data_IF_347527034006
#
_entry.id   IF_347527034006
#
_cell.length_a   1.000
_cell.length_b   1.000
_cell.length_c   1.000
_cell.angle_alpha   90.00
_cell.angle_beta   90.00
_cell.angle_gamma   90.00
#
_symmetry.space_group_name_H-M   'P 1'
#
loop_
_entity.id
_entity.type
_entity.pdbx_description
1 polymer ?
#
# COMPACT_ATOMS: atom_id res chain seq x y z
N UNK A 1 -24.30 -3.15 -26.75
CA UNK A 1 -23.33 -2.67 -27.15
C UNK A 1 -22.39 -1.14 -26.48
N UNK A 2 -23.18 -0.54 -25.59
CA UNK A 2 -22.68 0.40 -24.30
C UNK A 2 -21.93 -0.24 -23.33
N UNK A 3 -22.28 -1.18 -22.52
CA UNK A 3 -21.72 -1.44 -21.41
C UNK A 3 -19.96 -2.21 -22.07
N UNK A 4 -20.03 -2.50 -23.21
CA UNK A 4 -17.89 -2.78 -23.63
C UNK A 4 -17.65 -1.79 -23.99
N UNK A 5 -17.97 -0.88 -24.39
CA UNK A 5 -17.39 0.60 -24.11
C UNK A 5 -17.24 1.43 -23.14
N UNK A 6 -17.83 1.34 -22.04
CA UNK A 6 -17.68 1.80 -20.86
C UNK A 6 -15.95 0.97 -19.98
N UNK A 7 -16.09 -0.89 -20.30
CA UNK A 7 -15.41 -1.44 -19.98
C UNK A 7 -14.60 -1.17 -20.12
N UNK A 8 -13.66 -1.10 -21.55
CA UNK A 8 -12.45 -0.75 -22.73
C UNK A 8 -11.90 0.24 -21.97
N UNK A 9 -13.02 1.83 -21.92
CA UNK A 9 -12.59 2.94 -21.39
C UNK A 9 -11.92 2.74 -20.15
N UNK A 10 -12.51 2.10 -19.32
CA UNK A 10 -12.15 2.32 -17.66
C UNK A 10 -10.46 0.82 -17.88
N UNK A 11 -10.59 0.00 -18.74
CA UNK A 11 -9.29 -0.68 -18.41
C UNK A 11 -8.04 0.05 -19.57
N UNK A 12 -8.56 1.28 -19.96
CA UNK A 12 -7.18 2.06 -21.30
C UNK A 12 -7.54 3.03 -20.13
N UNK A 13 -8.00 3.48 -19.03
CA UNK A 13 -7.57 4.70 -18.17
C UNK A 13 -6.72 3.94 -17.03
N UNK A 14 -7.33 2.82 -16.50
CA UNK A 14 -6.53 1.87 -15.51
C UNK A 14 -4.96 1.62 -16.08
N UNK A 15 -4.81 1.35 -17.32
CA UNK A 15 -4.05 1.00 -18.04
C UNK A 15 -2.71 2.40 -17.55
N UNK A 16 -3.13 3.46 -18.38
CA UNK A 16 -2.79 4.81 -18.13
C UNK A 16 -2.33 4.72 -17.11
N UNK A 17 -2.78 4.57 -15.43
CA UNK A 17 -2.60 5.26 -14.61
C UNK A 17 -1.66 4.39 -14.02
N UNK A 18 -1.65 3.22 -14.12
CA UNK A 18 -0.81 1.88 -13.89
C UNK A 18 0.20 2.24 -14.69
N UNK A 19 0.38 2.51 -16.00
CA UNK A 19 1.57 3.08 -16.70
C UNK A 19 2.59 3.99 -15.75
N UNK A 20 1.56 5.25 -15.71
CA UNK A 20 2.08 6.28 -15.17
C UNK A 20 3.02 5.87 -14.37
N UNK A 21 2.34 5.67 -13.58
CA UNK A 21 2.88 4.93 -11.47
C UNK A 21 3.96 4.06 -11.69
N UNK A 22 3.81 2.89 -12.85
CA UNK A 22 5.06 2.33 -12.99
C UNK A 22 6.54 3.06 -13.65
N UNK A 23 6.54 3.87 -13.99
CA UNK A 23 7.69 5.03 -14.71
C UNK A 23 7.85 5.53 -13.59
N UNK A 24 7.16 6.29 -12.46
CA UNK A 24 7.46 6.66 -11.34
C UNK A 24 8.83 6.05 -10.47
N UNK A 25 7.84 4.41 -10.18
CA UNK A 25 7.92 3.64 -8.83
C UNK A 25 9.56 2.86 -9.50
N UNK A 26 9.87 2.38 -11.15
CA UNK A 26 10.87 2.09 -11.45
C UNK A 26 11.91 3.37 -11.27
N UNK A 27 11.90 4.31 -11.40
CA UNK A 27 12.84 5.63 -11.36
C UNK A 27 13.28 5.41 -9.27
N UNK A 28 12.04 6.08 -9.39
CA UNK A 28 11.84 6.20 -7.53
C UNK A 28 12.76 5.11 -6.90
N UNK A 29 12.37 3.37 -7.43
CA UNK A 29 12.84 2.63 -6.68
C UNK A 29 14.48 2.43 -6.41
N UNK A 30 14.28 2.54 -8.46
CA UNK A 30 15.74 2.49 -8.98
C UNK A 30 16.79 3.83 -8.56
N UNK A 31 16.66 4.54 -7.84
CA UNK A 31 17.13 5.40 -7.05
C UNK A 31 17.70 5.30 -5.67
N UNK A 32 16.87 5.21 -5.10
CA UNK A 32 16.23 4.36 -3.64
C UNK A 32 17.24 2.68 -3.59
N UNK A 33 17.44 1.74 -4.20
CA UNK A 33 17.71 0.73 -4.10
C UNK A 33 19.52 0.76 -4.76
N UNK A 34 20.00 -0.03 -3.99
CA UNK A 34 21.32 -0.25 -4.19
C UNK A 34 21.44 -0.93 -5.67
N UNK A 35 22.83 -0.63 -6.64
CA UNK A 35 23.20 -1.42 -7.68
C UNK A 35 22.71 -3.05 -7.50
N UNK A 36 23.17 -3.53 -6.11
CA UNK A 36 23.37 -4.54 -5.67
C UNK A 36 21.81 -5.44 -5.02
N UNK A 37 21.08 -4.60 -5.14
CA UNK A 37 19.47 -5.13 -5.11
C UNK A 37 19.01 -6.08 -5.63
N UNK A 38 18.55 -7.25 -5.12
CA UNK A 38 17.77 -7.99 -5.76
C UNK A 38 16.01 -8.11 -6.10
N UNK A 39 16.12 -8.73 -6.84
CA UNK A 39 14.28 -9.07 -7.52
C UNK A 39 13.51 -8.67 -6.29
N UNK A 40 13.91 -9.25 -4.97
CA UNK A 40 13.04 -9.15 -4.03
C UNK A 40 12.78 -8.01 -3.27
N UNK A 41 13.85 -7.15 -3.52
CA UNK A 41 14.20 -5.88 -3.01
C UNK A 41 13.52 -5.11 -3.58
N UNK A 42 13.75 -4.83 -4.84
CA UNK A 42 12.96 -4.80 -5.91
C UNK A 42 11.74 -4.21 -5.90
N UNK A 43 10.71 -5.64 -5.55
CA UNK A 43 9.19 -5.50 -5.96
C UNK A 43 8.85 -5.08 -4.13
N UNK A 44 9.78 -5.72 -2.92
CA UNK A 44 8.98 -4.97 -2.13
C UNK A 44 9.19 -3.90 -1.50
N UNK A 45 10.19 -2.99 -2.28
CA UNK A 45 10.62 -1.28 -1.95
C UNK A 45 9.41 -0.73 -3.24
N UNK A 46 9.64 -1.14 -4.04
CA UNK A 46 8.52 -0.41 -5.11
C UNK A 46 7.59 -0.36 -5.14
N UNK A 47 6.94 -1.42 -4.87
CA UNK A 47 5.31 -1.88 -4.39
C UNK A 47 5.07 -1.58 -3.10
N UNK A 48 5.67 -0.95 -1.88
CA UNK A 48 5.61 0.13 -1.09
C UNK A 48 5.42 1.14 -1.29
N UNK A 49 6.40 1.42 -2.20
CA UNK A 49 6.63 3.12 -2.91
C UNK A 49 5.13 3.49 -3.47
N UNK A 50 4.67 2.64 -4.34
CA UNK A 50 3.48 2.16 -4.95
C UNK A 50 1.95 3.03 -3.97
N UNK A 51 2.09 1.61 -2.93
CA UNK A 51 0.75 1.88 -2.05
C UNK A 51 1.16 3.44 -1.39
N UNK A 52 2.42 3.79 -0.80
CA UNK A 52 2.47 5.42 -0.48
C UNK A 52 2.08 5.98 -1.33
N UNK A 53 2.37 6.22 -2.51
CA UNK A 53 2.54 7.35 -3.33
C UNK A 53 1.33 7.68 -3.88
N UNK A 54 -0.10 6.59 -4.21
CA UNK A 54 -1.31 6.39 -4.44
C UNK A 54 -1.54 7.01 -2.58
N UNK A 55 -1.63 6.27 -2.23
CA UNK A 55 -2.76 7.13 -0.79
C UNK A 55 -2.20 8.65 -0.37
N UNK A 56 -0.96 8.74 -0.66
CA UNK A 56 -0.30 9.68 -0.54
C UNK A 56 -0.77 11.63 -1.64
N UNK A 57 -1.01 10.61 -2.92
CA UNK A 57 -1.27 11.68 -3.94
C UNK A 57 -2.78 12.07 -3.38
N UNK A 58 -3.42 10.40 -3.47
CA UNK A 58 -5.00 10.85 -3.47
C UNK A 58 -5.38 11.45 -1.98
N UNK A 59 -4.39 11.23 -0.86
CA UNK A 59 -4.47 12.15 0.48
C UNK A 59 -4.49 14.01 -0.11
N UNK A 60 -3.73 13.90 -0.64
CA UNK A 60 -3.44 15.25 -1.00
C UNK A 60 -4.42 16.51 -2.03
N UNK A 61 -4.87 15.14 -3.01
CA UNK A 61 -6.08 15.93 -3.89
C UNK A 61 -7.09 16.20 -3.10
N UNK A 62 -7.57 14.97 -2.03
CA UNK A 62 -8.90 14.74 -1.51
C UNK A 62 -8.91 15.81 -0.47
N UNK A 63 -7.92 16.47 0.26
CA UNK A 63 -7.37 17.26 1.20
C UNK A 63 -7.55 18.88 0.53
N UNK A 64 -7.39 19.07 -0.75
CA UNK A 64 -7.62 20.02 -1.55
C UNK A 64 -8.95 20.23 -2.12
N UNK A 65 -9.50 18.93 -2.10
CA UNK A 65 -10.57 19.06 -2.92
C UNK A 65 -11.15 19.11 -3.99
N UNK A 66 -9.72 18.32 -5.10
CA UNK A 66 -9.93 18.27 -6.19
C UNK A 66 -9.39 17.01 -6.79
N UNK A 67 -9.72 16.06 -5.60
CA UNK A 67 -9.72 14.52 -6.12
C UNK A 67 -10.35 13.98 -7.53
N UNK A 68 -10.29 14.80 -8.81
CA UNK A 68 -10.65 14.14 -10.09
C UNK A 68 -9.67 13.39 -10.75
N UNK A 69 -10.04 12.55 -11.98
CA UNK A 69 -9.66 11.70 -12.59
C UNK A 69 -8.43 12.55 -13.16
N UNK A 70 -9.21 13.32 -14.22
CA UNK A 70 -8.17 14.37 -15.06
C UNK A 70 -6.95 14.53 -14.40
N UNK A 71 -7.38 15.16 -13.15
CA UNK A 71 -6.11 16.05 -12.12
C UNK A 71 -5.47 14.95 -11.87
N UNK A 72 -6.09 13.44 -11.22
CA UNK A 72 -5.15 11.94 -11.02
C UNK A 72 -4.08 12.08 -11.91
N UNK A 73 -4.41 11.95 -12.96
CA UNK A 73 -3.67 11.67 -14.53
C UNK A 73 -2.76 12.66 -14.67
N UNK A 74 -3.61 14.27 -14.60
CA UNK A 74 -2.00 15.23 -14.82
C UNK A 74 -1.02 15.07 -13.76
N UNK A 75 -1.48 14.93 -12.69
CA UNK A 75 -0.46 14.95 -11.65
C UNK A 75 0.77 13.52 -11.70
N UNK A 76 -0.04 12.48 -11.99
CA UNK A 76 0.62 10.99 -12.21
C UNK A 76 1.72 11.16 -13.67
N UNK A 77 0.97 11.89 -14.55
CA UNK A 77 1.87 12.69 -15.73
C UNK A 77 3.23 13.42 -15.67
N UNK A 78 3.02 14.30 -14.67
CA UNK A 78 3.99 15.43 -14.12
C UNK A 78 4.92 15.09 -13.24
N UNK A 79 4.43 14.26 -12.85
CA UNK A 79 5.41 12.89 -11.62
C UNK A 79 6.28 12.02 -12.55
N UNK A 80 5.85 11.33 -12.89
CA UNK A 80 6.24 10.73 -14.24
C UNK A 80 7.26 11.42 -14.97
N UNK A 81 6.61 12.00 -15.50
CA UNK A 81 8.05 13.29 -16.82
C UNK A 81 9.05 14.01 -15.43
N UNK A 82 8.80 14.45 -14.25
CA UNK A 82 9.92 15.12 -13.73
C UNK A 82 11.08 13.26 -13.19
N UNK A 83 10.24 12.58 -12.46
CA UNK A 83 10.94 11.49 -12.08
C UNK A 83 11.71 10.48 -13.53
N UNK A 84 11.36 10.65 -14.94
CA UNK A 84 12.39 10.62 -16.19
C UNK A 84 13.31 12.02 -16.50
N UNK A 85 13.24 12.80 -16.07
CA UNK A 85 13.93 13.73 -16.40
C UNK A 85 15.32 13.89 -15.05
N UNK A 86 14.82 14.06 -13.77
CA UNK A 86 15.75 14.24 -12.75
C UNK A 86 16.11 12.95 -12.01
N UNK A 87 15.42 11.92 -12.16
CA UNK A 87 16.00 10.17 -11.70
C UNK A 87 17.13 9.51 -12.34
N UNK A 88 17.93 8.58 -11.88
CA UNK A 88 18.90 8.04 -12.53
C UNK A 88 17.78 6.90 -13.54
N UNK A 89 18.04 6.64 -15.12
CA UNK A 89 17.56 5.25 -15.63
C UNK A 89 17.76 4.13 -14.15
N UNK A 90 16.49 3.56 -14.07
CA UNK A 90 16.54 1.98 -13.52
C UNK A 90 17.59 1.08 -13.81
N UNK A 91 18.31 0.69 -12.83
CA UNK A 91 20.04 -0.27 -13.46
C UNK A 91 19.02 -1.75 -13.45
N UNK A 92 19.35 -2.09 -14.96
CA UNK A 92 18.65 -3.77 -14.97
C UNK A 92 18.64 -4.52 -13.75
N UNK A 93 17.96 -4.90 -14.41
CA UNK A 93 18.21 -6.31 -12.91
C UNK A 93 18.68 -7.50 -13.07
N UNK A 94 20.37 -7.37 -11.80
CA UNK A 94 21.28 -8.32 -12.33
C UNK A 94 20.21 -9.57 -12.09
N UNK A 95 20.64 -10.39 -12.74
CA UNK A 95 19.89 -11.50 -13.16
C UNK A 95 20.47 -12.59 -11.72
N UNK A 96 20.74 -12.37 -10.70
CA UNK A 96 21.05 -13.02 -9.24
C UNK A 96 19.74 -13.89 -9.36
N UNK A 97 20.03 -15.28 -9.92
CA UNK A 97 19.07 -16.28 -9.44
C UNK A 97 18.34 -16.46 -7.99
N UNK A 98 17.32 -15.41 -7.61
CA UNK A 98 16.00 -15.95 -6.53
C UNK A 98 16.18 -17.10 -6.48
N UNK A 99 16.44 -18.28 -6.01
CA UNK A 99 16.01 -19.53 -6.00
C UNK A 99 14.68 -19.82 -5.08
N UNK A 100 13.16 -20.03 -5.82
CA UNK A 100 12.43 -19.65 -5.46
C UNK A 100 12.16 -21.62 -5.14
N UNK A 101 12.09 -21.82 -3.91
CA UNK A 101 11.40 -23.56 -3.67
C UNK A 101 10.25 -23.51 -4.33
N UNK A 102 10.18 -24.69 -4.97
CA UNK A 102 9.52 -25.79 -5.35
C UNK A 102 8.06 -25.72 -4.62
N UNK A 103 8.45 -25.83 -3.48
CA UNK A 103 7.47 -26.15 -1.91
C UNK A 103 6.29 -24.70 -1.75
N UNK A 104 7.35 -23.50 -2.31
CA UNK A 104 6.78 -22.02 -2.03
C UNK A 104 5.86 -21.99 -3.19
N UNK A 105 6.11 -22.44 -4.29
CA UNK A 105 5.15 -22.19 -5.84
C UNK A 105 4.08 -23.32 -5.70
N UNK A 106 4.15 -24.64 -4.75
CA UNK A 106 3.09 -25.25 -4.92
C UNK A 106 2.30 -25.25 -3.97
N UNK A 107 2.67 -23.92 -3.02
CA UNK A 107 1.22 -23.39 -2.09
C UNK A 107 0.94 -21.92 -2.44
N UNK A 108 1.99 -21.56 -2.88
CA UNK A 108 1.47 -19.97 -3.52
C UNK A 108 0.32 -19.99 -5.00
N UNK A 109 0.64 -20.96 -5.81
CA UNK A 109 -0.07 -21.17 -6.87
C UNK A 109 -1.63 -21.58 -7.10
N UNK A 110 -2.17 -22.00 -6.17
CA UNK A 110 -3.65 -22.70 -5.86
C UNK A 110 -3.72 -21.35 -5.08
N UNK A 111 -3.37 -21.08 -3.93
CA UNK A 111 -4.08 -19.62 -3.04
C UNK A 111 -3.86 -18.56 -4.04
N UNK A 112 -3.13 -18.01 -4.95
CA UNK A 112 -2.89 -17.35 -5.39
C UNK A 112 -4.88 -17.23 -6.94
N UNK A 113 -4.87 -18.28 -7.32
CA UNK A 113 -5.77 -18.74 -7.98
C UNK A 113 -6.83 -18.73 -7.44
N UNK A 114 -7.10 -18.95 -6.90
CA UNK A 114 -8.34 -18.90 -5.10
C UNK A 114 -8.49 -17.44 -5.05
N UNK A 115 -7.25 -16.78 -4.90
CA UNK A 115 -7.49 -15.08 -4.26
C UNK A 115 -8.32 -14.71 -5.41
N UNK A 116 -7.73 -14.48 -6.98
CA UNK A 116 -8.26 -14.20 -8.33
C UNK A 116 -9.85 -14.45 -8.39
N UNK A 117 -9.81 -16.03 -8.30
CA UNK A 117 -11.74 -16.34 -8.40
C UNK A 117 -12.32 -15.52 -7.33
N UNK A 118 -12.37 -15.25 -5.87
CA UNK A 118 -12.76 -15.16 -4.49
C UNK A 118 -12.95 -13.57 -5.17
N UNK A 119 -11.34 -13.13 -5.41
CA UNK A 119 -11.78 -11.27 -5.62
C UNK A 119 -12.17 -10.59 -6.73
N UNK A 120 -12.39 -11.87 -7.87
CA UNK A 120 -13.16 -10.81 -9.11
C UNK A 120 -13.97 -11.76 -9.50
N UNK A 121 -14.43 -12.85 -8.60
CA UNK A 121 -16.02 -13.20 -9.09
C UNK A 121 -17.16 -13.50 -8.00
N UNK A 122 -16.10 -12.84 -6.86
CA UNK A 122 -17.29 -12.92 -5.16
C UNK A 122 -17.85 -11.82 -5.13
N UNK A 123 -18.89 -11.04 -4.88
CA UNK A 123 -19.48 -10.01 -4.41
C UNK A 123 -19.06 -9.24 -3.59
N UNK A 124 -18.32 -8.33 -2.83
CA UNK A 124 -17.83 -7.95 -1.56
C UNK A 124 -19.48 -7.44 -1.09
N UNK A 125 -20.14 -8.76 -0.29
CA UNK A 125 -21.32 -8.26 0.53
C UNK A 125 -21.05 -8.28 2.03
N UNK A 126 -19.52 -8.52 2.55
CA UNK A 126 -19.51 -8.09 3.84
C UNK A 126 -19.58 -6.94 4.73
N UNK A 127 -20.31 -6.99 5.69
CA UNK A 127 -21.00 -5.84 6.43
C UNK A 127 -20.41 -4.12 6.43
N UNK A 128 -18.90 -4.39 6.56
CA UNK A 128 -18.28 -3.30 6.88
C UNK A 128 -18.15 -2.58 5.08
N UNK A 129 -18.13 -3.66 3.93
CA UNK A 129 -17.25 -2.83 3.04
C UNK A 129 -18.74 -2.35 2.07
N UNK A 130 -19.74 -2.69 2.52
CA UNK A 130 -20.84 -1.83 1.83
C UNK A 130 -21.72 -1.32 2.64
N UNK A 131 -21.37 -1.12 3.85
CA UNK A 131 -21.61 -0.07 4.88
C UNK A 131 -20.89 1.17 4.95
N UNK A 132 -19.47 1.21 4.61
CA UNK A 132 -18.75 1.96 4.81
C UNK A 132 -17.60 2.25 3.54
N UNK A 133 -16.63 1.30 3.69
CA UNK A 133 -15.53 1.25 2.96
C UNK A 133 -15.84 1.07 1.63
N UNK A 134 -16.78 1.00 0.62
CA UNK A 134 -17.18 1.23 -0.86
C UNK A 134 -18.19 2.88 -0.29
N UNK A 135 -19.11 2.74 0.33
CA UNK A 135 -19.54 4.15 0.82
C UNK A 135 -18.43 5.27 0.71
N UNK A 136 -17.60 5.31 1.45
CA UNK A 136 -17.02 6.07 1.82
C UNK A 136 -16.14 6.42 0.09
N UNK A 137 -15.35 5.40 0.12
CA UNK A 137 -14.52 5.58 -1.40
C UNK A 137 -15.54 5.99 -2.61
N UNK A 138 -16.81 5.59 -2.82
CA UNK A 138 -17.96 6.30 -3.58
C UNK A 138 -17.89 8.21 -3.27
N UNK A 139 -18.22 8.72 -1.81
CA UNK A 139 -18.50 9.53 -1.62
C UNK A 139 -17.14 10.23 -1.78
N UNK A 140 -16.15 9.95 -1.76
CA UNK A 140 -14.55 10.62 -2.45
C UNK A 140 -14.59 11.10 -3.54
N UNK A 141 -14.73 9.72 -4.27
CA UNK A 141 -15.21 9.85 -5.69
C UNK A 141 -16.36 11.13 -5.92
N UNK A 142 -17.12 10.93 -5.52
CA UNK A 142 -18.40 12.02 -5.83
C UNK A 142 -17.82 13.65 -5.38
N UNK A 143 -17.40 13.77 -4.16
CA UNK A 143 -17.22 14.94 -3.88
C UNK A 143 -16.13 15.79 -4.03
N UNK A 144 -14.93 14.54 -4.79
CA UNK A 144 -13.29 15.17 -4.52
C UNK A 144 -12.75 15.41 -3.73
N UNK A 145 -13.51 15.09 -2.36
CA UNK A 145 -13.00 15.48 -0.90
C UNK A 145 -12.61 14.35 -0.11
N UNK A 146 -11.78 14.36 1.12
CA UNK A 146 -11.73 13.66 1.80
C UNK A 146 -12.17 14.55 3.35
N UNK A 147 -12.60 15.52 3.36
CA UNK A 147 -12.84 16.10 4.48
C UNK A 147 -14.14 16.01 5.26
N UNK A 148 -15.03 15.58 4.76
CA UNK A 148 -16.34 14.85 5.32
C UNK A 148 -16.61 13.76 4.80
N UNK A 149 -16.60 12.72 5.57
CA UNK A 149 -17.15 11.33 5.58
C UNK A 149 -18.70 11.26 5.40
N UNK A 150 -19.54 10.54 4.97
CA UNK A 150 -21.05 10.01 5.57
C UNK A 150 -20.67 9.03 6.88
N UNK A 151 -22.21 9.76 7.16
CA UNK A 151 -22.15 8.51 8.49
C UNK A 151 -22.97 6.93 7.67
N UNK A 152 -22.06 5.78 8.77
CA UNK A 152 -22.28 4.64 8.48
C UNK A 152 -23.71 4.35 8.65
N UNK A 153 -24.38 4.72 9.49
CA UNK A 153 -25.77 4.56 10.05
C UNK A 153 -25.84 5.41 11.09
N UNK A 154 -27.16 5.90 11.43
CA UNK A 154 -27.63 6.88 12.75
C UNK A 154 -26.80 6.28 14.06
N UNK A 155 -26.52 7.43 15.07
CA UNK A 155 -25.53 7.48 15.89
C UNK A 155 -24.05 6.45 15.96
N UNK A 156 -23.75 6.07 15.00
CA UNK A 156 -22.52 6.10 14.42
C UNK A 156 -21.45 7.24 14.47
N UNK A 157 -20.54 7.36 15.71
CA UNK A 157 -20.00 8.42 16.27
C UNK A 157 -18.47 8.28 15.94
N UNK A 158 -18.28 7.64 14.95
CA UNK A 158 -16.91 7.99 14.20
C UNK A 158 -15.81 6.60 14.09
N UNK A 159 -17.29 5.31 14.26
CA UNK A 159 -16.25 3.76 14.21
C UNK A 159 -15.93 3.37 12.41
N UNK A 160 -16.71 4.47 11.61
CA UNK A 160 -16.85 3.46 9.93
C UNK A 160 -16.37 5.12 9.29
N UNK A 161 -15.62 6.28 10.02
CA UNK A 161 -15.55 7.49 9.21
C UNK A 161 -14.10 7.62 8.75
N UNK A 162 -13.55 7.25 10.23
CA UNK A 162 -11.98 7.18 10.08
C UNK A 162 -10.86 6.49 10.81
N UNK A 163 -9.90 6.13 10.30
CA UNK A 163 -9.00 6.40 9.33
C UNK A 163 -9.36 6.21 7.81
N UNK A 164 -8.91 6.79 6.96
CA UNK A 164 -9.34 6.00 5.28
C UNK A 164 -8.86 5.56 4.32
N UNK A 165 -6.84 5.38 4.80
CA UNK A 165 -6.16 5.09 3.43
C UNK A 165 -6.78 4.05 3.07
N UNK A 166 -7.40 3.09 3.37
CA UNK A 166 -7.95 2.23 2.48
C UNK A 166 -9.09 2.67 2.09
N UNK A 167 -9.59 3.15 2.32
CA UNK A 167 -10.91 3.96 0.90
C UNK A 167 -10.03 4.51 -0.18
N UNK A 168 -8.94 5.15 0.33
CA UNK A 168 -8.06 5.98 -0.55
C UNK A 168 -7.57 4.83 -1.71
N UNK A 169 -7.43 3.85 -1.33
CA UNK A 169 -6.35 2.59 -1.65
C UNK A 169 -7.84 1.99 -3.02
N UNK A 170 -8.96 2.23 -2.49
CA UNK A 170 -9.94 1.38 -3.13
C UNK A 170 -10.42 2.20 -4.34
N UNK A 171 -10.18 3.64 -4.34
CA UNK A 171 -9.76 4.25 -5.75
C UNK A 171 -9.30 4.21 -6.37
N UNK A 172 -8.32 3.75 -6.21
CA UNK A 172 -7.42 2.65 -7.69
C UNK A 172 -7.88 1.95 -8.62
N UNK A 173 -9.28 1.51 -8.41
CA UNK A 173 -10.05 0.60 -9.19
C UNK A 173 -11.62 1.31 -9.49
N UNK A 174 -11.75 2.32 -8.39
CA UNK A 174 -13.03 2.93 -8.46
C UNK A 174 -13.10 3.82 -9.41
N UNK A 175 -11.86 4.93 -9.76
CA UNK A 175 -11.76 6.06 -10.46
C UNK A 175 -11.94 5.98 -11.69
N UNK A 176 -11.64 4.70 -12.53
CA UNK A 176 -11.53 4.77 -13.99
C UNK A 176 -13.20 3.82 -14.28
N UNK A 177 -13.73 3.19 -13.18
CA UNK A 177 -14.28 1.71 -13.50
C UNK A 177 -15.75 2.51 -13.22
N UNK A 178 -15.92 3.42 -12.22
CA UNK A 178 -17.15 4.00 -11.40
C UNK A 178 -17.70 2.58 -10.76
N UNK A 179 -16.94 1.66 -10.39
CA UNK A 179 -17.66 0.52 -9.85
C UNK A 179 -17.19 -0.18 -8.54
N UNK A 180 -17.59 -0.60 -7.76
CA UNK A 180 -16.93 -1.64 -6.65
C UNK A 180 -16.64 -3.06 -6.58
N UNK A 181 -17.03 -3.57 -7.83
CA UNK A 181 -17.01 -5.05 -7.85
C UNK A 181 -15.78 -5.13 -8.16
N UNK A 182 -14.44 -4.26 -8.18
CA UNK A 182 -12.72 -4.65 -8.18
C UNK A 182 -12.36 -4.41 -6.81
N UNK A 183 -13.40 -3.92 -5.68
CA UNK A 183 -13.12 -3.90 -4.33
C UNK A 183 -12.09 -4.48 -3.88
N UNK A 184 -11.92 -5.67 -3.67
CA UNK A 184 -10.79 -6.87 -3.39
C UNK A 184 -9.67 -6.75 -3.96
N UNK A 185 -9.66 -5.87 -5.59
CA UNK A 185 -8.14 -6.27 -5.87
C UNK A 185 -6.96 -5.26 -4.93
N UNK A 186 -7.36 -4.35 -4.00
CA UNK A 186 -6.51 -3.87 -3.33
C UNK A 186 -5.91 -5.01 -2.50
N UNK A 187 -6.63 -5.45 -1.69
CA UNK A 187 -6.50 -6.36 -0.59
C UNK A 187 -5.26 -7.67 -1.91
N UNK A 188 -5.71 -7.97 -2.51
CA UNK A 188 -4.57 -9.04 -3.56
C UNK A 188 -3.54 -8.26 -3.53
N UNK A 189 -3.54 -7.28 -3.80
CA UNK A 189 -1.99 -6.72 -4.13
C UNK A 189 -1.18 -6.51 -2.73
N UNK A 190 -2.25 -5.99 -1.51
CA UNK A 190 -1.42 -6.04 -0.13
C UNK A 190 -1.13 -7.18 0.08
N UNK A 191 -1.89 -8.34 0.29
CA UNK A 191 -1.61 -9.85 0.34
C UNK A 191 -0.16 -10.32 -0.27
N UNK A 192 -0.01 -10.02 -1.93
CA UNK A 192 1.34 -10.21 -2.45
C UNK A 192 2.32 -9.73 -1.78
N UNK A 193 2.25 -8.11 -1.90
CA UNK A 193 3.16 -7.21 -1.11
C UNK A 193 3.71 -8.08 0.27
N UNK A 194 2.89 -8.49 1.09
CA UNK A 194 3.06 -8.61 2.30
C UNK A 194 3.91 -9.95 2.59
N UNK A 195 3.81 -10.95 1.62
CA UNK A 195 4.55 -11.70 1.34
C UNK A 195 6.01 -11.60 1.10
N UNK A 196 6.07 -10.86 0.07
CA UNK A 196 7.18 -10.40 -0.12
C UNK A 196 7.85 -9.41 0.77
N UNK A 197 7.20 -8.56 1.44
CA UNK A 197 8.25 -7.95 2.44
C UNK A 197 8.39 -8.61 3.68
N UNK A 198 7.47 -9.60 3.96
CA UNK A 198 7.96 -10.55 5.25
C UNK A 198 9.06 -11.20 4.77
N UNK A 199 9.42 -11.78 3.59
CA UNK A 199 10.54 -12.27 2.66
C UNK A 199 11.62 -11.01 3.41
N UNK A 200 11.87 -9.86 3.21
CA UNK A 200 12.13 -8.87 3.28
C UNK A 200 13.05 -8.80 4.80
N UNK A 201 11.74 -8.99 5.62
CA UNK A 201 12.14 -8.69 7.39
C UNK A 201 13.12 -9.88 8.12
N UNK A 202 12.80 -10.91 7.27
CA UNK A 202 13.42 -12.41 7.79
C UNK A 202 14.86 -12.25 7.15
N UNK A 203 15.06 -11.49 6.09
CA UNK A 203 16.30 -11.23 6.04
C UNK A 203 17.48 -10.34 6.61
N UNK A 204 16.43 -9.56 7.25
CA UNK A 204 16.94 -8.18 7.97
C UNK A 204 17.08 -8.77 9.24
N UNK A 205 16.71 -10.49 9.71
CA UNK A 205 16.67 -10.89 10.72
C UNK A 205 17.75 -12.38 10.66
N UNK A 206 18.56 -11.95 9.73
CA UNK A 206 19.71 -13.14 9.06
C UNK A 206 19.05 -14.16 8.74
N UNK A 207 17.88 -14.34 8.39
CA UNK A 207 17.53 -15.77 7.70
C UNK A 207 17.20 -15.72 6.30
N UNK A 208 16.65 -16.33 5.66
CA UNK A 208 17.04 -16.94 4.09
C UNK A 208 15.65 -15.97 3.74
N UNK A 209 15.11 -15.50 2.52
CA UNK A 209 14.24 -14.76 1.87
C UNK A 209 12.89 -15.98 1.78
N UNK A 210 13.15 -17.11 1.47
CA UNK A 210 12.25 -18.41 1.32
C UNK A 210 11.48 -18.06 2.55
N UNK A 211 12.04 -18.05 4.00
CA UNK A 211 11.34 -18.40 5.01
C UNK A 211 10.80 -17.60 5.70
N UNK A 212 11.08 -16.13 5.11
CA UNK A 212 9.81 -14.93 5.61
C UNK A 212 8.86 -15.20 4.36
N UNK A 213 9.14 -15.75 3.24
CA UNK A 213 7.47 -15.84 2.17
C UNK A 213 6.94 -17.06 2.83
N UNK A 214 7.46 -18.08 2.90
CA UNK A 214 6.29 -18.82 3.73
C UNK A 214 5.92 -18.69 5.44
N UNK A 215 6.41 -17.69 6.08
CA UNK A 215 5.71 -17.28 6.59
C UNK A 215 4.72 -16.20 6.42
N UNK A 216 5.44 -15.34 5.31
CA UNK A 216 4.25 -14.13 4.91
C UNK A 216 2.92 -15.15 3.91
N UNK A 217 3.11 -16.16 3.74
CA UNK A 217 1.96 -17.10 2.86
C UNK A 217 1.14 -17.51 4.30
N UNK A 218 1.25 -18.56 5.17
CA UNK A 218 1.03 -18.95 6.41
C UNK A 218 0.00 -17.50 6.89
N UNK A 219 0.78 -16.60 7.20
CA UNK A 219 -0.63 -15.43 7.58
C UNK A 219 -1.44 -15.23 6.27
N UNK A 220 -1.55 -14.83 5.52
CA UNK A 220 -2.40 -14.60 4.22
C UNK A 220 -3.38 -15.40 3.84
N UNK A 221 -2.85 -16.65 4.50
CA UNK A 221 -3.78 -17.98 3.79
C UNK A 221 -4.40 -18.32 5.02
N UNK A 222 -4.13 -17.68 6.19
CA UNK A 222 -4.97 -18.31 7.37
C UNK A 222 -6.20 -17.53 7.28
N UNK A 223 -7.67 -18.32 7.82
CA UNK A 223 -9.04 -18.12 7.45
C UNK A 223 -9.32 -16.33 8.53
N UNK A 224 -8.47 -16.16 8.98
CA UNK A 224 -8.60 -14.81 9.87
C UNK A 224 -8.29 -13.52 8.26
N UNK A 225 -7.12 -13.95 7.74
CA UNK A 225 -6.42 -12.84 6.71
C UNK A 225 -7.84 -13.30 5.84
N UNK A 226 -7.89 -14.28 5.39
CA UNK A 226 -8.35 -14.59 3.83
C UNK A 226 -9.97 -14.64 3.08
N UNK A 227 -10.34 -15.19 4.50
CA UNK A 227 -11.50 -15.19 4.92
C UNK A 227 -12.57 -14.12 5.01
N UNK A 228 -11.83 -13.17 5.31
CA UNK A 228 -12.12 -11.30 5.75
C UNK A 228 -11.61 -10.45 4.53
N UNK A 229 -10.56 -10.42 4.15
CA UNK A 229 -10.09 -9.79 3.19
C UNK A 229 -9.99 -9.82 1.61
N UNK A 230 -9.98 -11.29 0.94
CA UNK A 230 -10.15 -11.38 0.17
C UNK A 230 -11.46 -11.73 -0.01
N UNK A 231 -11.94 -10.87 -1.34
CA UNK A 231 -13.10 -10.64 -1.54
C UNK A 231 -13.78 -9.65 -1.14
N UNK A 232 -13.69 -8.19 0.01
CA UNK A 232 -14.30 -7.78 0.24
C UNK A 232 -13.24 -6.52 0.03
N UNK A 233 -14.04 -5.15 0.92
CA UNK A 233 -13.79 -4.13 0.55
C UNK A 233 -12.87 -3.70 2.32
N UNK A 234 -12.38 -4.49 2.92
CA UNK A 234 -11.86 -4.14 4.34
C UNK A 234 -10.06 -3.87 4.36
N UNK A 235 -9.59 -3.49 4.96
CA UNK A 235 -8.73 -2.77 5.16
C UNK A 235 -7.50 -3.11 5.89
N UNK A 236 -7.61 -3.89 6.68
CA UNK A 236 -6.68 -4.79 7.32
C UNK A 236 -5.40 -5.12 6.61
N UNK A 237 -5.89 -5.39 5.55
CA UNK A 237 -4.23 -5.82 4.35
C UNK A 237 -3.51 -5.02 4.58
N UNK A 238 -4.07 -3.64 4.02
CA UNK A 238 -3.46 -2.71 3.75
C UNK A 238 -2.72 -2.06 5.38
N UNK A 239 -3.01 -2.31 6.43
CA UNK A 239 -2.21 -1.80 7.91
C UNK A 239 -1.21 -3.11 8.32
N UNK A 240 -1.68 -4.07 7.76
CA UNK A 240 -0.45 -5.28 8.17
C UNK A 240 0.66 -4.83 7.05
N UNK A 241 0.39 -4.83 6.26
CA UNK A 241 1.44 -4.06 5.44
C UNK A 241 2.41 -3.44 5.65
N UNK A 242 1.29 -2.02 6.06
CA UNK A 242 2.16 -0.79 6.73
C UNK A 242 3.59 -0.91 8.13
N UNK A 243 2.69 -1.69 9.19
CA UNK A 243 3.23 -2.04 10.28
C UNK A 243 4.68 -3.53 9.95
N UNK A 244 4.14 -4.38 9.05
CA UNK A 244 5.20 -5.07 8.50
C UNK A 244 6.07 -4.52 7.90
N UNK A 245 5.96 -3.51 6.65
CA UNK A 245 7.35 -2.60 6.29
C UNK A 245 8.08 -1.91 7.14
N UNK A 246 7.50 -1.08 8.02
CA UNK A 246 7.84 -0.46 9.10
C UNK A 246 9.02 -1.15 10.00
N UNK A 247 9.12 -2.28 10.40
CA UNK A 247 9.47 -3.20 10.74
C UNK A 247 10.58 -3.44 9.71
N UNK A 248 10.25 -3.68 8.87
CA UNK A 248 11.38 -4.01 7.78
C UNK A 248 12.73 -2.92 7.40
N UNK A 249 12.02 -1.79 7.30
CA UNK A 249 12.68 -0.57 6.65
C UNK A 249 13.04 0.18 8.07
N UNK A 250 12.16 -0.27 9.23
CA UNK A 250 13.10 0.04 10.72
C UNK A 250 14.60 -0.55 10.89
N UNK A 251 14.27 -2.33 10.89
CA UNK A 251 15.90 -3.06 10.99
C UNK A 251 16.97 -2.36 9.74
N UNK A 252 16.22 -2.44 8.80
CA UNK A 252 17.22 -1.87 7.56
C UNK A 252 17.98 -0.41 7.88
N UNK A 253 17.54 0.32 8.29
CA UNK A 253 17.76 1.55 8.86
C UNK A 253 18.55 1.70 10.29
N UNK A 254 18.50 0.71 11.05
CA UNK A 254 19.34 0.72 12.48
C UNK A 254 20.44 -0.18 11.67
N UNK A 255 20.12 -1.15 10.50
CA UNK A 255 21.80 -1.72 9.94
C UNK A 255 22.82 -0.98 9.26
N UNK A 256 21.59 -0.06 8.45
CA UNK A 256 22.72 0.81 7.11
C UNK A 256 23.11 2.14 8.02
N UNK A 257 22.21 2.60 9.06
CA UNK A 257 22.08 4.49 9.47
C UNK A 257 21.53 5.08 8.37
N UNK A 258 21.28 4.50 7.30
CA UNK A 258 20.59 5.30 6.15
C UNK A 258 18.99 6.11 6.50
N UNK A 259 19.00 7.56 5.95
CA UNK A 259 18.25 8.54 6.34
C UNK A 259 16.77 7.21 5.84
N UNK A 260 16.77 7.58 4.43
CA UNK A 260 15.90 6.89 3.68
C UNK A 260 15.16 5.62 3.82
N UNK A 261 15.84 4.76 4.82
CA UNK A 261 14.84 4.12 5.08
C UNK A 261 14.03 4.03 6.46
N UNK A 262 14.84 5.03 7.42
CA UNK A 262 13.92 5.65 8.33
C UNK A 262 12.46 6.17 7.80
N UNK A 263 12.72 7.18 7.15
CA UNK A 263 12.03 7.78 6.02
C UNK A 263 10.96 6.77 5.69
N UNK A 264 10.87 5.69 4.84
CA UNK A 264 10.22 4.58 4.53
C UNK A 264 9.58 3.58 5.63
N UNK A 265 10.24 3.51 6.70
CA UNK A 265 9.95 2.78 7.71
C UNK A 265 8.26 3.88 8.65
N UNK A 266 8.70 5.38 8.44
CA UNK A 266 7.76 5.86 8.87
C UNK A 266 6.38 5.88 8.17
N UNK A 267 6.83 6.47 6.55
CA UNK A 267 5.88 6.28 5.64
C UNK A 267 4.58 5.13 6.22
N UNK A 268 5.71 3.66 5.96
CA UNK A 268 4.77 2.35 6.25
C UNK A 268 3.84 2.52 7.79
N UNK A 269 4.58 3.18 8.57
CA UNK A 269 3.67 2.98 9.96
C UNK A 269 2.30 4.33 9.80
N UNK A 270 2.76 5.23 9.42
CA UNK A 270 1.97 6.38 8.61
C UNK A 270 0.80 5.42 7.62
N UNK A 271 1.35 4.60 7.25
CA UNK A 271 0.30 4.15 6.08
C UNK A 271 -1.46 2.86 7.19
N UNK A 272 -0.57 2.53 7.91
CA UNK A 272 -1.08 1.43 8.95
C UNK A 272 -1.95 2.66 9.60
N UNK A 273 -1.18 3.46 10.48
CA UNK A 273 -2.21 4.46 11.28
C UNK A 273 -2.95 4.98 11.00
N UNK A 274 -2.53 5.79 9.37
CA UNK A 274 -4.25 6.36 8.69
C UNK A 274 -4.92 5.57 8.16
N UNK A 275 -4.92 4.04 8.08
CA UNK A 275 -5.80 2.94 7.61
C UNK A 275 -7.07 2.65 8.27
N UNK A 276 -6.67 1.71 9.67
CA UNK A 276 -7.19 1.92 10.52
C UNK A 276 -7.08 2.08 12.05
N UNK A 277 -8.48 2.65 13.05
CA UNK A 277 -7.29 2.90 14.70
C UNK A 277 -7.00 1.67 15.29
N UNK A 278 -7.55 -0.07 14.82
CA UNK A 278 -7.05 -0.75 15.76
C UNK A 278 -5.35 -1.11 15.32
N UNK A 279 -5.13 -0.33 14.74
CA UNK A 279 -3.74 -0.54 14.40
C UNK A 279 -2.60 0.63 14.63
N UNK A 280 -3.35 1.40 15.48
CA UNK A 280 -2.50 2.98 16.40
C UNK A 280 -1.48 2.21 17.33
N UNK A 281 -1.92 0.92 18.38
CA UNK A 281 -1.18 0.55 19.08
C UNK A 281 -0.06 -0.16 18.58
N UNK A 282 -0.18 -1.32 17.52
CA UNK A 282 0.98 -1.95 16.99
C UNK A 282 1.54 -0.87 16.04
N UNK A 283 1.22 -0.36 15.41
CA UNK A 283 2.25 1.07 14.43
C UNK A 283 3.21 1.78 15.28
N UNK A 284 2.21 2.20 16.91
CA UNK A 284 3.17 3.18 17.88
C UNK A 284 4.29 2.38 18.31
N UNK A 285 3.89 1.12 19.27
CA UNK A 285 4.71 0.60 19.45
C UNK A 285 6.16 -0.02 18.51
N UNK A 286 5.91 -0.16 17.39
CA UNK A 286 6.83 -0.57 15.98
C UNK A 286 8.24 0.91 16.16
N UNK A 287 6.88 1.98 15.69
CA UNK A 287 7.27 3.53 15.69
C UNK A 287 8.31 3.48 17.11
N UNK A 288 7.90 3.63 18.50
CA UNK A 288 8.89 3.67 19.66
C UNK A 288 9.87 2.16 19.43
N UNK A 289 9.97 1.52 18.83
CA UNK A 289 10.89 0.41 18.49
C UNK A 289 11.95 1.18 17.98
N UNK A 290 11.50 1.21 16.55
CA UNK A 290 12.52 2.23 15.59
C UNK A 290 13.38 3.15 16.08
N UNK A 291 12.65 4.16 16.69
CA UNK A 291 12.82 4.97 17.42
C UNK A 291 13.99 4.79 18.24
N UNK A 292 14.08 3.84 19.03
CA UNK A 292 14.74 3.35 19.99
C UNK A 292 15.99 2.24 19.42
N UNK A 293 15.61 1.59 18.93
CA UNK A 293 16.70 0.73 17.94
C UNK A 293 17.85 1.91 17.14
N UNK A 294 17.36 2.86 16.13
CA UNK A 294 17.88 3.57 15.59
C UNK A 294 18.81 4.98 15.94
N UNK A 295 18.62 4.92 17.66
CA UNK A 295 19.18 5.89 18.40
C UNK A 295 18.49 7.85 17.82
N UNK A 296 17.16 7.77 17.18
CA UNK A 296 16.60 8.81 16.21
C UNK A 296 16.67 10.12 17.66
N UNK A 297 16.41 10.15 18.52
CA UNK A 297 16.59 10.41 19.41
C UNK A 297 17.95 11.23 19.85
N UNK A 298 18.52 10.77 19.49
CA UNK A 298 20.22 11.64 19.74
C UNK A 298 20.45 12.43 18.82
N UNK A 299 19.42 12.05 17.52
CA UNK A 299 19.45 13.33 16.24
C UNK A 299 18.19 13.73 15.70
N UNK A 300 17.81 14.81 16.34
CA UNK A 300 16.53 16.04 15.76
C UNK A 300 16.34 15.39 14.52
N UNK A 301 17.37 15.54 13.62
CA UNK A 301 16.97 15.69 12.16
C UNK A 301 16.36 14.38 11.54
N UNK A 302 16.43 13.05 12.39
CA UNK A 302 16.36 11.89 12.03
C UNK A 302 14.95 11.47 12.69
N UNK A 303 14.28 11.94 13.70
CA UNK A 303 13.59 12.10 14.82
C UNK A 303 12.64 12.79 13.93
N UNK A 304 12.54 13.70 13.14
CA UNK A 304 12.08 14.94 12.84
C UNK A 304 11.40 14.31 11.55
N UNK A 305 12.48 13.95 10.73
CA UNK A 305 12.07 12.83 9.00
C UNK A 305 10.76 11.62 9.62
N UNK A 306 11.12 10.81 10.51
CA UNK A 306 10.54 9.59 10.93
C UNK A 306 9.18 10.11 11.28
N UNK A 307 9.09 10.93 12.26
CA UNK A 307 7.78 11.50 12.72
C UNK A 307 7.10 12.18 11.96
N UNK A 308 7.59 13.19 10.44
CA UNK A 308 6.73 13.66 9.88
C UNK A 308 6.58 12.79 8.61
N UNK A 309 7.37 11.62 8.07
CA UNK A 309 6.88 10.88 7.69
C UNK A 309 5.62 9.84 7.93
N UNK A 310 5.67 9.42 9.34
CA UNK A 310 4.35 8.97 10.05
C UNK A 310 3.14 9.98 10.05
N UNK A 311 3.56 10.88 10.30
CA UNK A 311 1.95 12.37 10.20
C UNK A 311 1.66 12.23 8.60
N UNK A 312 2.51 12.38 7.65
CA UNK A 312 2.41 12.77 6.17
C UNK A 312 1.31 11.22 5.79
N UNK A 313 0.91 10.50 6.17
CA UNK A 313 -0.28 9.19 5.32
C UNK A 313 -1.14 9.08 6.70
N UNK A 314 -0.71 10.23 8.25
CA UNK A 314 -1.80 9.64 9.26
C UNK A 314 -2.78 10.69 9.80
N UNK A 315 -2.45 11.83 9.94
CA UNK A 315 -2.55 13.11 10.35
C UNK A 315 -3.88 13.57 9.84
N UNK A 316 -3.93 13.24 8.38
CA UNK A 316 -5.07 14.13 7.71
C UNK A 316 -6.33 13.26 8.40
N UNK A 317 -6.40 12.39 8.86
CA UNK A 317 -7.48 11.39 9.49
C UNK A 317 -7.86 11.75 10.71
N UNK A 318 -7.19 12.35 11.38
CA UNK A 318 -7.24 12.78 13.21
C UNK A 318 -7.28 13.92 13.18
N UNK A 319 -7.65 15.30 12.04
CA UNK A 319 -7.78 16.23 12.74
C UNK A 319 -8.89 16.82 11.46
#
# INVERSE_FOLDING_TARGET
>A
MSAWLSVLEGLALEALLLGLSFVILTRVGGALLPSSADLIDRIGVSGLLAMVGWVGLLQVLGLLGVLWLPVVIGCLGALAAASALFLPRPTSVREGRVHIPASLLAVALPFTALAIVVTFFAPPLLDDSIRYHIVNAAHILDSGSIRALPFSQPGDLGSATYPGNGSLLLLLVMLPFHNASLSGAPNLLCAGLTVVVMGMLLRELGRDWSAGAIAGLVVVTTWAYFGWQMGSAYDDALSLLGVTAGMTFGFRAERTGELRWLVLAGLSLGLAMGTKDVYLLPALAVAVAVIWRCRATADPLRLAAFVLAVAALSVAWYV
#
